data_IF_368420004107
#
_entry.id   IF_368420004107
#
_cell.length_a   1.000
_cell.length_b   1.000
_cell.length_c   1.000
_cell.angle_alpha   90.00
_cell.angle_beta   90.00
_cell.angle_gamma   90.00
#
_symmetry.space_group_name_H-M   'P 1'
#
loop_
_entity.id
_entity.type
_entity.pdbx_description
1 polymer ?
#
# COMPACT_ATOMS: atom_id res chain seq x y z
N UNK A 1 -17.93 -8.58 8.74
CA UNK A 1 -17.47 -7.71 7.85
C UNK A 1 -18.23 -7.22 7.00
N UNK A 2 -19.44 -7.41 6.09
CA UNK A 2 -20.07 -6.90 5.29
C UNK A 2 -19.08 -6.63 3.77
N UNK A 3 -17.65 -6.43 3.72
CA UNK A 3 -17.21 -6.20 2.69
C UNK A 3 -17.34 -7.69 1.79
N UNK A 4 -17.79 -7.58 0.28
CA UNK A 4 -17.62 -9.01 -0.43
C UNK A 4 -16.15 -8.60 -0.87
N UNK A 5 -15.30 -9.81 -0.33
CA UNK A 5 -14.41 -10.53 -0.90
C UNK A 5 -14.48 -11.42 -1.89
N UNK A 6 -13.92 -11.19 -3.07
CA UNK A 6 -13.46 -12.58 -4.14
C UNK A 6 -12.45 -12.93 -4.06
N UNK A 7 -12.53 -14.30 -4.01
CA UNK A 7 -11.76 -14.91 -3.54
C UNK A 7 -10.76 -15.44 -4.98
N UNK A 8 -12.18 -15.44 -6.16
CA UNK A 8 -10.75 -15.63 -7.42
C UNK A 8 -9.88 -14.83 -7.46
N UNK A 9 -9.17 -13.24 -7.13
CA UNK A 9 -7.85 -12.37 -6.77
C UNK A 9 -6.44 -12.97 -6.99
N UNK A 10 -6.50 -14.19 -5.85
CA UNK A 10 -5.36 -14.97 -5.61
C UNK A 10 -5.22 -15.68 -6.75
N UNK A 11 -5.93 -16.49 -7.82
CA UNK A 11 -5.81 -16.98 -8.99
C UNK A 11 -5.19 -16.44 -10.00
N UNK A 12 -5.67 -15.13 -10.00
CA UNK A 12 -5.93 -14.27 -11.25
C UNK A 12 -4.73 -13.19 -11.46
N UNK A 13 -4.82 -12.58 -10.32
CA UNK A 13 -3.60 -11.49 -10.49
C UNK A 13 -2.89 -11.28 -8.55
N UNK A 14 -2.24 -12.33 -8.55
CA UNK A 14 -1.49 -12.63 -6.93
C UNK A 14 -1.00 -11.36 -6.73
N UNK A 15 -0.84 -10.70 -5.11
CA UNK A 15 0.18 -10.03 -4.66
C UNK A 15 1.42 -10.47 -3.95
N UNK A 16 2.21 -10.55 -5.09
CA UNK A 16 3.78 -11.47 -5.26
C UNK A 16 4.74 -10.58 -4.71
N UNK A 17 4.62 -9.53 -4.48
CA UNK A 17 5.53 -8.63 -3.54
C UNK A 17 4.88 -7.83 -2.54
N UNK A 18 4.20 -8.31 -1.30
CA UNK A 18 3.56 -7.82 -0.56
C UNK A 18 4.31 -6.79 0.61
N UNK A 19 5.56 -6.80 0.77
CA UNK A 19 6.90 -5.96 0.76
C UNK A 19 6.51 -4.32 0.53
N UNK A 20 6.18 -4.45 -1.46
CA UNK A 20 5.75 -2.89 -1.91
C UNK A 20 4.89 -2.88 -1.02
N UNK A 21 3.71 -3.34 -1.15
CA UNK A 21 2.33 -3.01 -0.20
C UNK A 21 2.46 -2.28 1.06
N UNK A 22 3.49 -2.49 1.62
CA UNK A 22 3.57 -1.99 3.09
C UNK A 22 4.59 -1.23 3.06
N UNK A 23 5.90 -0.78 2.64
CA UNK A 23 6.13 0.17 2.28
C UNK A 23 6.03 1.53 1.57
N UNK A 24 4.98 1.45 0.51
CA UNK A 24 4.16 2.06 -0.11
C UNK A 24 2.95 2.62 0.86
N UNK A 25 2.69 2.20 2.65
CA UNK A 25 1.42 2.62 3.21
C UNK A 25 2.35 3.15 4.09
N UNK A 26 3.49 3.10 4.30
CA UNK A 26 4.62 4.01 5.15
C UNK A 26 4.96 4.83 4.32
N UNK A 27 5.24 5.24 3.04
CA UNK A 27 5.59 6.92 2.23
C UNK A 27 4.34 7.33 2.04
N UNK A 28 2.99 6.65 1.92
CA UNK A 28 1.79 7.45 2.34
C UNK A 28 1.59 8.14 3.94
N UNK A 29 2.23 7.13 4.91
CA UNK A 29 2.01 8.04 6.56
C UNK A 29 2.81 9.13 6.74
N UNK A 30 3.69 9.03 6.10
CA UNK A 30 4.60 10.49 6.06
C UNK A 30 4.53 11.37 6.00
N UNK A 31 3.43 11.97 4.43
CA UNK A 31 3.07 12.32 4.15
C UNK A 31 1.65 13.03 5.48
N UNK A 32 1.50 12.10 6.37
CA UNK A 32 0.58 12.38 7.50
C UNK A 32 -0.51 11.19 7.83
N UNK A 33 -0.93 11.05 8.98
CA UNK A 33 -1.76 10.05 9.53
C UNK A 33 -2.80 9.89 8.56
N UNK A 34 -3.81 11.31 8.31
CA UNK A 34 -5.25 10.96 7.29
C UNK A 34 -4.79 10.91 5.90
N UNK A 35 -3.70 11.01 5.30
CA UNK A 35 -3.35 10.53 4.06
C UNK A 35 -3.29 9.42 3.77
N UNK A 36 -2.57 8.63 4.87
CA UNK A 36 -2.32 6.93 4.60
C UNK A 36 -3.86 6.55 5.35
N UNK A 37 -4.69 6.50 5.63
CA UNK A 37 -5.81 6.70 6.09
C UNK A 37 -6.41 6.51 4.99
N UNK A 38 -6.66 7.32 3.84
CA UNK A 38 -6.96 7.64 2.22
C UNK A 38 -6.32 6.98 1.64
N UNK A 39 -5.13 6.31 1.56
CA UNK A 39 -4.58 5.40 0.76
C UNK A 39 -5.08 4.29 0.65
N UNK A 40 -4.53 3.68 2.12
CA UNK A 40 -5.19 2.12 2.29
C UNK A 40 -6.59 2.08 2.01
N UNK A 41 -7.58 3.08 2.16
CA UNK A 41 -8.78 2.84 1.80
C UNK A 41 -8.83 2.65 0.47
N UNK A 42 -7.97 3.79 -0.50
CA UNK A 42 -8.01 3.50 -2.27
C UNK A 42 -7.18 1.89 -2.18
N UNK A 43 -5.61 1.85 -1.74
CA UNK A 43 -5.73 0.05 -1.93
C UNK A 43 -6.69 -1.02 -2.08
N UNK A 44 -7.66 -1.31 -0.51
CA UNK A 44 -8.03 -1.93 -0.20
C UNK A 44 -9.28 -2.13 -1.59
N UNK A 45 -9.90 -1.12 -1.91
CA UNK A 45 -10.92 -0.68 -2.84
C UNK A 45 -10.45 -1.49 -4.44
N UNK A 46 -8.89 -0.78 -4.67
CA UNK A 46 -8.50 -1.33 -6.03
C UNK A 46 -8.52 -3.14 -5.89
N UNK A 47 -7.83 -3.70 -4.75
CA UNK A 47 -8.05 -4.96 -4.05
C UNK A 47 -9.16 -5.53 -4.66
N UNK A 48 -10.10 -5.36 -3.38
CA UNK A 48 -11.06 -6.05 -3.88
C UNK A 48 -12.21 -6.35 -4.45
N UNK A 49 -12.69 -4.72 -5.38
CA UNK A 49 -13.56 -4.30 -5.95
C UNK A 49 -12.75 -4.48 -7.41
N UNK A 50 -11.68 -4.21 -7.99
CA UNK A 50 -10.79 -4.27 -9.06
C UNK A 50 -10.12 -5.17 -9.72
N UNK A 51 -9.54 -5.95 -8.48
CA UNK A 51 -8.74 -7.10 -8.70
C UNK A 51 -7.34 -6.79 -9.12
N UNK A 52 -6.78 -5.14 -8.59
CA UNK A 52 -5.64 -5.65 -9.40
C UNK A 52 -4.65 -6.01 -8.08
N UNK A 53 -3.38 -6.08 -8.94
CA UNK A 53 -2.27 -6.10 -8.42
C UNK A 53 -1.30 -5.22 -6.90
N UNK A 54 -1.78 -4.69 -6.04
CA UNK A 54 -1.53 -3.53 -5.37
C UNK A 54 -0.13 -3.55 -4.93
N UNK A 55 0.47 -4.97 -5.32
CA UNK A 55 2.41 -5.08 -5.66
C UNK A 55 2.57 -4.09 -6.14
N UNK A 56 2.49 -4.00 -7.64
CA UNK A 56 2.78 -3.65 -8.46
C UNK A 56 2.82 -1.86 -8.41
N UNK A 57 3.80 -1.03 -8.69
CA UNK A 57 4.49 0.36 -7.88
C UNK A 57 3.25 1.08 -9.21
N UNK A 58 2.93 0.53 -10.34
CA UNK A 58 1.97 1.32 -11.02
C UNK A 58 0.79 1.48 -10.93
N UNK A 59 0.67 0.37 -9.72
CA UNK A 59 -0.78 0.69 -9.40
C UNK A 59 -0.85 1.08 -7.95
N UNK A 60 0.28 1.10 -7.27
CA UNK A 60 0.55 2.12 -6.28
C UNK A 60 0.56 3.33 -6.38
N UNK A 61 1.44 4.00 -7.57
CA UNK A 61 1.45 5.17 -8.10
C UNK A 61 -0.13 6.04 -8.11
N UNK A 62 -1.13 4.75 -8.81
CA UNK A 62 -2.39 5.52 -9.29
C UNK A 62 -2.72 5.87 -7.91
N UNK A 63 -2.77 4.77 -6.89
CA UNK A 63 -3.67 4.52 -5.68
C UNK A 63 -3.17 5.99 -4.81
N UNK A 64 -2.00 6.30 -5.15
CA UNK A 64 -1.65 7.48 -4.57
C UNK A 64 -1.85 8.77 -4.93
N UNK A 65 -1.99 8.88 -6.31
CA UNK A 65 -2.68 10.20 -7.03
C UNK A 65 -4.28 10.21 -6.69
N UNK A 66 -4.83 8.85 -6.80
CA UNK A 66 -6.28 9.06 -6.05
C UNK A 66 -6.58 9.30 -4.83
N UNK A 67 -5.63 9.48 -4.03
CA UNK A 67 -5.94 9.70 -2.69
C UNK A 67 -5.21 10.79 -2.30
N UNK A 68 -4.94 11.84 -3.05
CA UNK A 68 -4.78 13.24 -2.96
C UNK A 68 -3.21 13.23 -2.34
N UNK A 69 -1.99 12.61 -2.57
CA UNK A 69 -0.74 12.57 -1.68
C UNK A 69 0.15 12.84 -2.84
N UNK A 70 1.12 13.83 -2.21
CA UNK A 70 2.49 14.04 -3.48
C UNK A 70 2.89 12.93 -3.88
N UNK A 71 2.68 12.70 -5.15
CA UNK A 71 3.14 11.15 -5.67
C UNK A 71 4.70 11.46 -6.51
N UNK A 72 5.44 12.36 -6.29
CA UNK A 72 6.73 12.57 -6.47
C UNK A 72 7.38 12.16 -5.21
N UNK A 73 7.21 13.07 -3.94
CA UNK A 73 7.82 12.43 -2.81
C UNK A 73 7.31 11.18 -2.52
N UNK A 74 5.74 10.51 -2.01
CA UNK A 74 5.83 9.17 -2.43
C UNK A 74 6.24 7.96 -3.17
N UNK A 75 6.37 7.93 -4.09
CA UNK A 75 8.14 7.40 -4.59
C UNK A 75 9.30 7.11 -3.98
N UNK A 76 9.57 9.10 -3.82
CA UNK A 76 10.71 8.69 -3.35
C UNK A 76 10.84 8.28 -1.87
N UNK A 77 9.95 8.49 -0.95
CA UNK A 77 9.79 8.23 0.52
C UNK A 77 9.87 6.27 -0.05
N UNK A 78 9.23 5.73 -0.99
CA UNK A 78 8.69 4.13 -0.72
C UNK A 78 10.26 3.65 -1.50
N UNK A 79 11.22 4.00 -2.36
CA UNK A 79 12.89 3.88 -1.61
C UNK A 79 13.47 4.24 -1.60
N UNK A 80 13.11 4.81 0.10
CA UNK A 80 14.10 5.69 0.92
C UNK A 80 14.44 4.63 1.50
N UNK A 81 15.25 4.41 2.41
CA UNK A 81 16.25 4.04 2.92
C UNK A 81 15.09 3.71 4.60
N UNK A 82 14.53 5.16 4.79
CA UNK A 82 13.18 5.31 6.15
C UNK A 82 12.33 4.46 5.64
N UNK A 83 11.54 4.44 4.57
CA UNK A 83 10.62 3.29 4.71
C UNK A 83 11.04 1.93 4.52
N UNK A 84 12.27 1.65 4.45
CA UNK A 84 12.56 0.15 4.51
C UNK A 84 13.02 -0.02 6.23
N UNK A 85 13.19 1.36 6.73
CA UNK A 85 13.57 1.37 8.44
C UNK A 85 12.37 0.95 9.00
N UNK A 86 11.23 1.97 8.76
CA UNK A 86 9.79 1.82 9.39
C UNK A 86 9.61 0.22 9.13
N UNK A 87 9.45 0.16 7.85
CA UNK A 87 8.95 -1.46 8.01
C UNK A 87 9.36 -2.52 8.51
N UNK A 88 10.65 -2.26 9.32
CA UNK A 88 11.71 -2.95 9.85
C UNK A 88 11.43 -3.27 11.30
N UNK A 89 10.83 -2.12 11.60
CA UNK A 89 10.32 -1.33 12.93
C UNK A 89 8.76 -2.26 13.28
N UNK A 90 8.02 -2.30 12.28
CA UNK A 90 6.85 -2.58 12.41
C UNK A 90 6.69 -4.25 12.56
N UNK A 91 8.11 -4.97 11.89
CA UNK A 91 7.72 -6.77 12.06
C UNK A 91 8.42 -6.86 13.19
N UNK A 92 9.56 -5.78 14.07
CA UNK A 92 9.65 -6.10 14.93
C UNK A 92 8.66 -5.85 16.39
N UNK A 93 7.93 -5.02 16.16
CA UNK A 93 6.79 -5.23 16.95
C UNK A 93 5.71 -5.99 17.16
N UNK A 94 6.04 -7.07 15.78
CA UNK A 94 4.98 -7.89 15.94
C UNK A 94 5.23 -9.40 16.52
N UNK A 95 6.78 -9.29 16.85
CA UNK A 95 7.12 -10.55 16.93
C UNK A 95 7.23 -11.07 18.65
N UNK A 96 6.55 -9.93 19.40
CA UNK A 96 6.38 -9.40 20.46
C UNK A 96 5.12 -10.23 21.17
#
# INVERSE_FOLDING_TARGET
SGMSCDGSLWLENPVDAPYNVSLALKAAELQGRRAGIRFLRRMQEVLFLEKQNISDVAVLKECARSSGLDVEEFINDMHSESAAKAFQCDLQITTE
#
